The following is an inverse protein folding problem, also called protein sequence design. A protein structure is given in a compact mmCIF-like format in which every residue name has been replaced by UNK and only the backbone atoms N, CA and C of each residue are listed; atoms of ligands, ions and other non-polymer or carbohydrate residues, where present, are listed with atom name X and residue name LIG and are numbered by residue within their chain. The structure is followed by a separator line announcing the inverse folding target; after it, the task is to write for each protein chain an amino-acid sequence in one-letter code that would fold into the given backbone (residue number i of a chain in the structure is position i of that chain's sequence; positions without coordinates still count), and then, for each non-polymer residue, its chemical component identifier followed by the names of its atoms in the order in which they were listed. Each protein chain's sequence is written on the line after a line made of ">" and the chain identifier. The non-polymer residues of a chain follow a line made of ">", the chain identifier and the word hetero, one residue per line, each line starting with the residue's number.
data_IF_398212919001
#
_entry.id   IF_398212919001
#
_cell.length_a   1.000
_cell.length_b   1.000
_cell.length_c   1.000
_cell.angle_alpha   90.00
_cell.angle_beta   90.00
_cell.angle_gamma   90.00
#
_symmetry.space_group_name_H-M   'P 1'
#
loop_
_entity.id
_entity.type
_entity.pdbx_description
1 polymer ?
#
# COMPACT_ATOMS: atom_id res chain seq x y z
N UNK A 1 3.40 3.94 6.81
CA UNK A 1 4.18 3.91 8.27
C UNK A 1 5.54 3.18 7.95
N UNK A 2 5.98 2.34 8.76
CA UNK A 2 7.38 1.95 8.83
C UNK A 2 6.83 1.02 9.99
N UNK A 3 6.84 -0.48 9.46
CA UNK A 3 7.17 -1.93 10.49
C UNK A 3 7.98 -2.18 11.23
N UNK A 4 8.25 -2.76 12.02
CA UNK A 4 9.34 -3.22 12.67
C UNK A 4 10.44 -4.00 11.89
N UNK A 5 9.35 -5.60 10.99
CA UNK A 5 10.23 -6.01 10.92
C UNK A 5 9.99 -5.56 8.76
N UNK A 6 10.48 -4.09 8.68
CA UNK A 6 10.42 -3.93 7.53
C UNK A 6 11.85 -3.42 7.82
N UNK A 7 13.09 -4.52 7.64
CA UNK A 7 14.64 -3.96 8.27
C UNK A 7 15.31 -3.10 6.92
N UNK A 8 14.93 -3.34 5.13
CA UNK A 8 15.17 -2.90 4.33
C UNK A 8 15.33 -1.44 4.49
N UNK A 9 14.06 -0.89 4.78
CA UNK A 9 13.74 0.49 4.77
C UNK A 9 14.48 1.10 5.71
N UNK A 10 14.42 0.87 7.01
CA UNK A 10 15.00 1.36 8.48
C UNK A 10 16.61 1.11 8.19
N UNK A 11 16.93 0.04 7.55
CA UNK A 11 18.95 0.34 7.26
C UNK A 11 19.26 1.46 6.46
N UNK A 12 18.22 1.72 5.75
CA UNK A 12 18.13 2.87 4.73
C UNK A 12 18.29 4.26 5.09
N UNK A 13 17.06 4.23 5.74
CA UNK A 13 16.84 5.27 7.09
C UNK A 13 18.47 5.68 7.49
N UNK A 14 18.44 4.44 8.41
CA UNK A 14 19.77 4.81 8.94
C UNK A 14 21.13 5.09 8.20
N UNK A 15 21.41 4.41 7.31
CA UNK A 15 22.44 5.09 6.18
C UNK A 15 22.64 6.52 5.70
N UNK A 16 21.25 7.15 5.58
CA UNK A 16 21.04 8.19 5.70
C UNK A 16 20.85 9.16 6.84
N UNK A 17 21.07 9.06 8.06
CA UNK A 17 20.55 9.35 8.95
C UNK A 17 19.51 10.38 9.43
N UNK A 18 18.47 9.13 8.86
CA UNK A 18 17.23 10.12 8.97
C UNK A 18 16.49 9.47 10.54
N UNK A 19 16.12 9.95 11.29
CA UNK A 19 15.50 8.99 12.19
C UNK A 19 14.44 8.43 12.39
N UNK A 20 14.00 7.62 12.96
CA UNK A 20 13.05 6.76 12.87
C UNK A 20 11.97 7.32 14.36
N UNK A 21 11.17 7.56 14.33
CA UNK A 21 10.23 7.89 15.63
C UNK A 21 9.50 6.89 15.97
N UNK A 22 8.97 6.08 16.60
CA UNK A 22 7.96 5.15 16.84
C UNK A 22 6.93 5.58 17.32
N UNK A 23 5.68 5.76 16.82
CA UNK A 23 4.32 6.37 16.96
C UNK A 23 3.92 4.62 17.08
N UNK A 24 1.94 5.48 17.33
CA UNK A 24 0.82 4.28 18.08
C UNK A 24 1.30 3.07 18.62
N UNK A 25 1.97 3.72 19.85
CA UNK A 25 2.34 2.78 20.86
C UNK A 25 1.19 2.54 21.87
N UNK A 26 0.01 2.54 21.52
CA UNK A 26 -1.25 2.40 22.38
C UNK A 26 -1.73 1.38 21.22
N UNK A 27 -1.24 1.09 20.63
CA UNK A 27 -1.80 0.21 19.61
C UNK A 27 -2.80 1.01 18.22
N UNK A 28 -3.29 -0.51 17.64
CA UNK A 28 -4.28 -0.13 16.98
C UNK A 28 -5.83 -0.24 17.73
N UNK A 29 -7.00 0.72 17.02
CA UNK A 29 -8.34 0.25 16.88
C UNK A 29 -9.30 -0.12 16.23
N UNK A 30 -10.47 -0.40 16.31
CA UNK A 30 -11.32 -0.78 15.44
C UNK A 30 -12.57 0.28 15.78
N UNK A 31 -13.34 0.55 14.62
CA UNK A 31 -14.81 1.50 14.91
C UNK A 31 -15.78 0.42 14.16
N UNK A 32 -16.77 0.43 15.11
CA UNK A 32 -18.26 -0.77 15.02
C UNK A 32 -19.30 -0.03 15.13
N UNK A 33 -20.22 -0.61 14.26
CA UNK A 33 -21.76 -0.18 14.46
C UNK A 33 -22.48 -0.67 15.56
N UNK A 34 -23.26 0.24 16.89
CA UNK A 34 -24.21 -0.10 17.12
C UNK A 34 -25.38 -0.35 16.37
N UNK A 35 -26.57 -1.80 17.36
CA UNK A 35 -27.62 -1.44 16.37
C UNK A 35 -28.55 -0.77 16.01
N UNK A 36 -28.15 0.23 16.50
CA UNK A 36 -28.71 1.45 16.08
C UNK A 36 -27.85 2.52 14.66
N UNK A 37 -27.09 1.73 14.15
CA UNK A 37 -26.10 2.45 12.95
C UNK A 37 -24.72 2.97 13.56
N UNK A 38 -24.67 3.45 14.84
CA UNK A 38 -23.85 4.37 15.52
C UNK A 38 -22.35 4.05 15.59
N UNK A 39 -21.54 4.84 15.42
CA UNK A 39 -19.98 3.97 15.64
C UNK A 39 -19.65 3.92 17.10
N UNK A 40 -18.77 3.29 17.31
CA UNK A 40 -18.20 2.81 18.70
C UNK A 40 -17.07 2.74 18.73
N UNK A 41 -16.30 2.89 19.45
CA UNK A 41 -14.92 2.51 19.10
C UNK A 41 -14.53 0.81 20.30
N UNK A 42 -14.14 0.12 19.36
CA UNK A 42 -13.74 -1.70 20.02
C UNK A 42 -12.32 -1.53 20.01
N UNK A 43 -11.43 -1.13 20.76
CA UNK A 43 -9.93 -1.28 21.30
C UNK A 43 -9.55 -1.85 22.27
N UNK A 44 -10.19 -2.55 23.27
CA UNK A 44 -10.06 -3.97 24.08
C UNK A 44 -10.32 -5.28 23.34
N UNK A 45 -9.20 -5.46 23.18
CA UNK A 45 -9.33 -6.87 22.89
C UNK A 45 -9.36 -7.15 20.80
N UNK A 46 -8.34 -6.11 20.39
CA UNK A 46 -8.30 -6.61 18.74
C UNK A 46 -7.49 -7.44 18.17
N UNK A 47 -6.74 -8.03 19.46
CA UNK A 47 -5.43 -9.04 18.99
C UNK A 47 -6.96 -9.90 18.87
N UNK A 48 -8.03 -10.16 19.54
CA UNK A 48 -9.14 -11.43 19.28
C UNK A 48 -9.70 -11.01 18.06
N UNK A 49 -9.50 -9.80 17.05
CA UNK A 49 -9.96 -9.70 15.88
C UNK A 49 -9.04 -10.36 14.61
N UNK A 50 -8.26 -9.95 15.07
CA UNK A 50 -6.74 -10.50 14.30
C UNK A 50 -6.72 -11.90 14.11
N UNK A 51 -6.45 -11.96 15.50
CA UNK A 51 -6.18 -13.80 15.84
C UNK A 51 -7.43 -14.48 15.18
N UNK A 52 -8.62 -13.78 15.52
CA UNK A 52 -9.72 -14.93 14.60
C UNK A 52 -9.66 -14.52 13.26
N UNK A 53 -9.66 -13.53 13.08
CA UNK A 53 -9.18 -13.64 11.04
C UNK A 53 -7.90 -15.11 11.10
N UNK A 54 -6.92 -14.90 11.46
CA UNK A 54 -5.68 -15.76 11.54
C UNK A 54 -6.76 -17.66 12.03
N UNK A 55 -7.29 -17.27 13.16
CA UNK A 55 -8.40 -19.03 13.28
C UNK A 55 -8.57 -19.47 12.14
N UNK A 56 -9.61 -18.69 11.18
CA UNK A 56 -10.57 -18.90 10.63
C UNK A 56 -10.13 -19.03 9.20
N UNK A 57 -8.63 -18.35 9.10
CA UNK A 57 -7.82 -18.52 7.97
C UNK A 57 -6.76 -19.84 7.63
N UNK A 58 -6.54 -20.12 8.53
CA UNK A 58 -5.44 -21.31 9.20
C UNK A 58 -6.40 -22.67 7.94
N UNK A 59 -7.02 -22.74 7.66
CA UNK A 59 -7.85 -24.33 6.82
C UNK A 59 -7.20 -23.56 5.58
N UNK A 60 -6.78 -22.23 5.01
CA UNK A 60 -6.68 -21.85 3.72
C UNK A 60 -4.81 -21.82 3.87
N UNK A 61 -4.28 -20.84 4.78
CA UNK A 61 -2.90 -20.95 5.48
C UNK A 61 -2.25 -22.24 5.31
N UNK A 62 -2.79 -23.59 5.92
CA UNK A 62 -1.84 -24.92 6.01
C UNK A 62 -1.66 -25.27 4.35
N UNK A 63 -2.37 -24.93 3.76
CA UNK A 63 -1.96 -26.13 2.47
C UNK A 63 -1.37 -25.09 1.76
N UNK A 64 -1.48 -23.46 1.84
CA UNK A 64 -0.61 -22.80 1.14
C UNK A 64 1.05 -22.62 1.47
N UNK A 65 1.16 -23.11 2.86
CA UNK A 65 2.43 -23.25 3.63
C UNK A 65 3.41 -24.55 3.28
N UNK A 66 2.55 -25.39 2.83
CA UNK A 66 2.67 -26.45 2.06
C UNK A 66 2.93 -26.86 0.65
N UNK A 67 2.09 -25.91 0.18
CA UNK A 67 2.56 -25.16 -1.22
C UNK A 67 4.34 -24.15 -1.30
N UNK A 68 5.21 -24.11 0.19
CA UNK A 68 5.96 -23.57 -0.34
C UNK A 68 5.73 -21.93 -0.41
N UNK A 69 4.39 -20.95 -0.06
CA UNK A 69 4.18 -20.19 -0.44
C UNK A 69 4.13 -19.99 -1.42
N UNK A 70 4.28 -20.37 -2.81
CA UNK A 70 3.94 -20.70 -4.42
C UNK A 70 3.30 -20.39 -4.78
N UNK A 71 2.74 -18.92 -5.41
CA UNK A 71 1.51 -18.56 -6.65
C UNK A 71 1.50 -19.48 -7.80
N UNK A 72 2.09 -20.39 -8.02
CA UNK A 72 2.28 -21.40 -9.34
C UNK A 72 1.23 -22.34 -8.97
N UNK A 73 1.14 -22.58 -7.79
CA UNK A 73 0.80 -23.83 -7.52
C UNK A 73 -1.31 -23.93 -7.71
N UNK A 74 -1.81 -24.99 -7.68
CA UNK A 74 -3.31 -25.25 -7.98
C UNK A 74 -3.63 -24.71 -6.78
N UNK A 75 -3.13 -24.78 -5.39
CA UNK A 75 -3.81 -24.69 -4.22
C UNK A 75 -3.99 -22.64 -4.06
N UNK A 76 -2.65 -22.34 -4.74
CA UNK A 76 -2.97 -20.41 -5.20
C UNK A 76 -3.69 -20.02 -6.07
N UNK A 77 -4.01 -21.41 -6.76
CA UNK A 77 -4.74 -21.33 -7.67
C UNK A 77 -6.06 -20.97 -7.53
N UNK A 78 -6.84 -22.10 -6.63
CA UNK A 78 -7.86 -22.14 -6.02
C UNK A 78 -8.21 -21.06 -4.71
N UNK A 79 -6.82 -20.30 -4.32
CA UNK A 79 -7.39 -19.67 -2.91
C UNK A 79 -7.55 -17.98 -3.94
N UNK A 80 -6.63 -18.02 -5.10
CA UNK A 80 -6.58 -16.47 -5.80
C UNK A 80 -8.40 -16.37 -6.69
N UNK A 81 -9.18 -17.27 -6.95
CA UNK A 81 -10.15 -17.32 -7.61
C UNK A 81 -11.41 -16.82 -7.00
N UNK A 82 -11.04 -16.62 -5.26
CA UNK A 82 -12.00 -16.34 -4.47
C UNK A 82 -11.71 -14.97 -3.61
N UNK A 83 -12.96 -14.04 -4.06
CA UNK A 83 -13.23 -13.25 -3.30
C UNK A 83 -12.91 -13.45 -1.72
N UNK A 84 -12.55 -12.23 -0.70
CA UNK A 84 -12.72 -12.23 0.82
C UNK A 84 -13.71 -12.40 0.99
N UNK A 85 -14.79 -12.05 0.16
CA UNK A 85 -16.46 -11.80 0.54
C UNK A 85 -16.84 -12.97 0.32
N UNK A 86 -16.26 -13.65 -0.91
CA UNK A 86 -17.19 -15.00 -0.82
C UNK A 86 -16.49 -16.42 0.46
N UNK A 87 -15.15 -15.86 0.55
CA UNK A 87 -14.54 -16.86 2.08
C UNK A 87 -15.59 -16.70 3.05
N UNK A 88 -15.60 -15.23 3.38
CA UNK A 88 -16.39 -14.68 4.53
C UNK A 88 -17.89 -15.20 4.58
N UNK A 89 -18.47 -15.79 3.22
CA UNK A 89 -20.02 -15.87 3.27
C UNK A 89 -19.81 -17.27 3.74
N UNK A 90 -18.44 -18.46 2.68
CA UNK A 90 -18.34 -19.82 3.31
C UNK A 90 -18.13 -19.78 4.38
N UNK A 91 -17.25 -19.04 5.64
CA UNK A 91 -17.29 -19.36 7.31
C UNK A 91 -18.52 -19.02 7.88
N UNK A 92 -19.69 -18.53 7.28
CA UNK A 92 -20.47 -17.75 7.74
C UNK A 92 -20.29 -16.58 8.78
N UNK A 93 -19.38 -16.50 8.43
CA UNK A 93 -18.72 -14.91 8.89
C UNK A 93 -20.00 -14.11 9.60
N UNK A 94 -19.73 -13.80 11.10
CA UNK A 94 -20.80 -12.67 12.09
C UNK A 94 -20.25 -11.01 11.65
N UNK A 95 -20.68 -10.57 12.17
CA UNK A 95 -21.18 -9.23 11.33
C UNK A 95 -19.48 -8.74 12.03
N UNK A 96 -18.90 -8.98 13.46
CA UNK A 96 -17.66 -8.48 13.70
C UNK A 96 -16.56 -9.20 13.12
N UNK A 97 -16.93 -10.37 12.29
CA UNK A 97 -15.49 -11.10 11.26
C UNK A 97 -15.34 -10.20 9.65
N UNK A 98 -16.68 -10.10 9.69
CA UNK A 98 -17.07 -9.04 8.29
C UNK A 98 -16.24 -7.81 8.68
N UNK A 99 -17.39 -6.85 9.81
CA UNK A 99 -16.61 -5.44 9.94
C UNK A 99 -14.71 -5.52 10.27
N UNK A 100 -13.93 -6.74 10.74
CA UNK A 100 -13.02 -6.54 10.44
C UNK A 100 -12.32 -7.02 9.41
N UNK A 101 -12.55 -7.67 8.89
CA UNK A 101 -12.33 -7.62 7.23
C UNK A 101 -12.56 -6.22 6.37
N UNK A 102 -13.38 -5.75 6.82
CA UNK A 102 -13.82 -4.65 6.11
C UNK A 102 -12.73 -3.66 6.46
N UNK A 103 -12.85 -3.68 7.57
CA UNK A 103 -11.23 -2.49 8.37
C UNK A 103 -10.16 -3.11 7.42
N UNK A 104 -9.75 -3.86 6.99
CA UNK A 104 -8.57 -4.06 6.50
C UNK A 104 -8.23 -3.19 4.73
N UNK A 105 -9.75 -2.75 4.40
CA UNK A 105 -9.58 -1.55 3.38
C UNK A 105 -8.63 -0.80 3.72
N UNK A 106 -7.88 -0.81 4.89
CA UNK A 106 -6.93 0.58 5.68
C UNK A 106 -5.71 -0.25 5.20
N UNK A 107 -5.45 -1.15 4.84
CA UNK A 107 -4.39 -2.30 4.49
C UNK A 107 -4.18 -2.57 3.20
N UNK A 108 -4.80 -3.13 2.68
CA UNK A 108 -4.60 -3.59 1.27
C UNK A 108 -5.78 -2.51 0.06
N UNK A 109 -6.39 -1.17 0.43
CA UNK A 109 -6.50 -0.51 -0.21
C UNK A 109 -8.07 -1.06 -1.49
N UNK A 110 -8.62 -2.03 -0.77
CA UNK A 110 -9.58 -2.35 -1.33
C UNK A 110 -10.48 -3.44 -0.61
N UNK A 111 -12.16 -3.11 -1.40
CA UNK A 111 -13.20 -3.74 -0.37
C UNK A 111 -12.50 -5.03 -0.65
N UNK A 112 -13.52 -5.91 0.39
CA UNK A 112 -13.45 -7.42 0.59
C UNK A 112 -13.88 -8.37 -0.46
N UNK A 113 -14.76 -7.91 -1.47
CA UNK A 113 -15.49 -8.50 -2.83
C UNK A 113 -14.56 -8.00 -3.74
N UNK A 114 -13.76 -7.55 -4.06
CA UNK A 114 -12.57 -6.62 -4.89
C UNK A 114 -11.66 -7.56 -4.64
N UNK A 115 -11.42 -7.78 -3.54
CA UNK A 115 -9.66 -8.68 -2.83
C UNK A 115 -9.72 -10.07 -2.55
N UNK A 116 -8.81 -11.25 -3.47
CA UNK A 116 -8.22 -11.92 -3.41
C UNK A 116 -7.92 -12.49 -2.40
N UNK A 117 -8.37 -13.78 -2.18
CA UNK A 117 -8.35 -14.30 -0.71
C UNK A 117 -7.00 -14.77 -0.49
N UNK A 118 -6.49 -14.92 -1.60
CA UNK A 118 -4.74 -15.59 -1.90
C UNK A 118 -4.03 -14.12 -0.74
N UNK A 119 -4.32 -12.88 -1.52
CA UNK A 119 -3.92 -11.92 -0.63
C UNK A 119 -3.59 -12.31 0.95
N UNK A 120 -4.93 -12.16 1.15
CA UNK A 120 -5.01 -12.63 3.02
C UNK A 120 -4.15 -13.66 3.36
N UNK A 121 -4.41 -14.85 2.99
CA UNK A 121 -3.78 -16.28 3.28
C UNK A 121 -2.19 -15.58 3.03
N UNK A 122 -1.68 -14.90 2.28
CA UNK A 122 -0.93 -14.73 2.34
C UNK A 122 0.18 -14.03 3.22
N UNK A 123 -0.85 -12.95 3.63
CA UNK A 123 -0.60 -12.33 4.86
C UNK A 123 -0.63 -12.97 6.54
N UNK A 124 -1.41 -14.45 6.20
CA UNK A 124 -1.55 -14.26 7.35
C UNK A 124 -1.35 -15.77 7.75
N UNK A 125 -0.20 -16.44 6.66
CA UNK A 125 0.52 -17.77 6.71
C UNK A 125 1.88 -16.94 6.73
N UNK A 126 2.46 -17.21 8.00
CA UNK A 126 4.10 -16.34 8.16
C UNK A 126 4.85 -17.47 7.79
N UNK A 127 5.83 -17.30 6.96
CA UNK A 127 6.69 -18.58 6.93
C UNK A 127 7.56 -19.20 8.37
N UNK A 128 7.91 -20.54 8.65
CA UNK A 128 7.91 -21.11 9.86
C UNK A 128 8.91 -20.48 10.83
N UNK A 129 9.88 -19.29 10.38
CA UNK A 129 11.02 -18.44 10.43
C UNK A 129 10.87 -17.11 11.51
N UNK A 130 8.98 -17.07 11.46
CA UNK A 130 8.17 -15.36 11.88
C UNK A 130 7.66 -16.05 12.99
N UNK A 131 8.15 -16.18 14.21
CA UNK A 131 7.36 -15.86 15.34
C UNK A 131 6.20 -15.08 15.44
N UNK A 132 5.07 -15.71 15.83
CA UNK A 132 4.15 -14.83 15.91
C UNK A 132 4.32 -13.02 16.48
N UNK A 133 3.68 -12.29 15.27
CA UNK A 133 3.90 -10.93 15.44
C UNK A 133 2.56 -10.41 15.55
N UNK A 134 2.68 -10.31 16.92
CA UNK A 134 1.49 -9.48 17.41
C UNK A 134 1.94 -8.33 16.88
N UNK A 135 1.44 -6.82 16.20
CA UNK A 135 2.16 -5.93 15.45
C UNK A 135 3.27 -5.23 16.09
N UNK A 136 4.34 -5.07 15.64
CA UNK A 136 5.09 -4.69 15.75
C UNK A 136 5.60 -3.41 15.92
N UNK A 137 6.57 -3.08 16.26
CA UNK A 137 6.55 -1.55 17.16
C UNK A 137 6.52 -0.75 15.19
N UNK A 138 6.07 0.78 15.19
CA UNK A 138 5.84 1.00 14.08
C UNK A 138 6.50 2.54 14.36
N UNK A 139 7.11 2.91 13.01
CA UNK A 139 7.91 4.18 12.88
C UNK A 139 7.26 5.80 11.87
N UNK A 140 7.54 6.29 11.82
CA UNK A 140 7.71 7.42 10.64
C UNK A 140 8.99 7.96 10.83
N UNK A 141 9.48 8.69 9.46
CA UNK A 141 10.78 9.67 9.70
C UNK A 141 10.23 10.58 9.93
N UNK A 142 11.43 11.35 11.00
CA UNK A 142 10.86 12.61 11.48
C UNK A 142 11.51 13.37 10.51
N UNK A 143 10.21 14.50 10.00
CA UNK A 143 9.88 15.28 9.22
C UNK A 143 9.01 15.01 7.88
N UNK A 144 9.11 13.73 8.15
CA UNK A 144 7.92 13.14 6.75
C UNK A 144 8.95 12.37 5.78
N UNK A 145 8.23 11.30 5.63
CA UNK A 145 8.66 9.79 4.69
C UNK A 145 8.83 10.57 4.01
N UNK A 146 8.65 11.53 2.75
CA UNK A 146 9.14 12.13 1.70
C UNK A 146 10.81 12.20 1.47
N UNK A 147 11.31 12.72 3.25
CA UNK A 147 12.81 12.77 2.83
C UNK A 147 13.73 11.84 2.90
N UNK A 148 12.98 10.09 2.62
CA UNK A 148 13.94 9.35 2.41
C UNK A 148 14.57 9.54 0.81
N UNK A 149 13.12 9.34 -0.02
CA UNK A 149 13.56 9.95 -1.65
C UNK A 149 14.41 10.74 -1.80
N UNK A 150 14.18 11.95 -1.04
CA UNK A 150 14.61 13.33 -1.28
C UNK A 150 16.34 13.04 -1.03
N UNK A 151 16.68 12.55 0.30
CA UNK A 151 17.72 12.09 0.66
C UNK A 151 18.55 11.27 -0.43
N UNK A 152 18.33 10.30 -1.07
CA UNK A 152 18.60 9.14 -2.22
C UNK A 152 18.65 10.08 -3.62
N UNK A 153 18.03 11.00 -3.41
CA UNK A 153 17.63 11.76 -4.77
C UNK A 153 19.28 12.69 -5.14
N UNK A 154 19.39 13.44 -3.94
CA UNK A 154 20.60 14.43 -3.28
C UNK A 154 21.90 14.00 -4.28
N UNK A 155 22.37 12.89 -3.90
CA UNK A 155 23.56 12.20 -4.24
C UNK A 155 23.43 12.20 -5.93
N UNK A 156 22.53 11.61 -6.59
CA UNK A 156 22.25 12.18 -8.23
C UNK A 156 22.53 13.25 -8.94
N UNK A 157 22.69 14.41 -8.31
CA UNK A 157 22.81 15.92 -8.61
C UNK A 157 22.44 15.72 -10.41
N UNK A 158 22.91 16.12 -11.15
CA UNK A 158 22.60 16.69 -12.74
C UNK A 158 22.37 15.10 -13.33
N UNK A 159 22.52 14.39 -12.73
CA UNK A 159 21.61 12.65 -13.23
C UNK A 159 20.01 12.46 -12.96
N UNK A 160 20.03 13.38 -12.11
CA UNK A 160 18.15 13.20 -11.70
C UNK A 160 17.38 14.05 -12.95
N UNK A 161 17.06 13.99 -13.96
CA UNK A 161 16.02 14.51 -14.44
C UNK A 161 14.47 15.03 -14.34
N UNK A 162 14.42 15.61 -13.71
CA UNK A 162 12.65 15.79 -13.14
C UNK A 162 11.58 16.47 -14.35
N UNK A 163 10.76 16.14 -14.67
CA UNK A 163 9.77 16.65 -15.56
C UNK A 163 10.10 16.21 -16.55
N UNK A 164 10.19 14.95 -16.75
CA UNK A 164 11.01 13.89 -17.77
C UNK A 164 10.18 12.70 -17.44
N UNK A 165 9.39 12.77 -18.88
CA UNK A 165 8.39 11.51 -19.06
C UNK A 165 8.96 10.52 -19.86
N UNK A 166 8.83 9.68 -19.63
CA UNK A 166 8.84 8.16 -20.80
C UNK A 166 8.30 8.02 -21.52
N UNK A 167 7.84 8.27 -22.31
CA UNK A 167 7.24 7.38 -23.66
C UNK A 167 7.38 6.45 -24.28
N UNK A 168 8.44 5.56 -24.39
CA UNK A 168 8.98 4.90 -25.34
C UNK A 168 10.18 3.72 -24.64
N UNK A 169 10.05 2.49 -24.64
CA UNK A 169 11.60 1.91 -24.18
C UNK A 169 11.11 0.71 -25.57
N UNK A 170 12.77 0.85 -25.98
CA UNK A 170 12.91 -0.10 -27.02
C UNK A 170 14.63 -0.21 -26.52
N UNK A 171 15.12 -1.90 -26.94
CA UNK A 171 16.33 -2.72 -27.09
C UNK A 171 16.63 -3.05 -28.02
N UNK A 172 17.83 -3.31 -28.72
CA UNK A 172 18.24 -3.97 -29.68
C UNK A 172 19.71 -4.20 -29.54
N UNK A 173 20.05 -5.19 -29.79
CA UNK A 173 21.49 -5.97 -29.40
C UNK A 173 22.04 -5.26 -27.65
N UNK A 174 23.17 -4.85 -27.70
CA UNK A 174 23.79 -3.98 -26.62
C UNK A 174 23.08 -3.01 -26.04
N UNK A 175 22.67 -2.66 -26.95
CA UNK A 175 21.47 -1.16 -26.35
C UNK A 175 20.44 -1.05 -26.22
N UNK A 176 20.06 -0.25 -25.26
CA UNK A 176 18.57 0.24 -24.96
C UNK A 176 18.62 1.70 -25.21
N UNK A 177 16.98 2.10 -25.31
CA UNK A 177 16.89 3.36 -26.18
C UNK A 177 15.37 3.53 -25.14
N UNK A 178 15.57 4.83 -24.69
CA UNK A 178 14.44 5.43 -23.77
C UNK A 178 13.85 7.06 -24.86
N UNK A 179 13.21 7.04 -25.07
CA UNK A 179 12.18 7.99 -25.70
C UNK A 179 11.45 8.41 -24.33
N UNK A 180 11.87 10.42 -24.50
CA UNK A 180 11.29 10.68 -23.24
C UNK A 180 11.13 12.27 -23.71
N UNK A 181 9.68 12.84 -22.98
CA UNK A 181 9.37 14.18 -23.20
C UNK A 181 9.44 14.82 -21.72
N UNK A 182 10.14 15.98 -22.32
CA UNK A 182 10.29 17.12 -21.17
C UNK A 182 9.71 18.67 -22.33
N UNK A 183 8.22 18.94 -21.39
CA UNK A 183 7.60 20.12 -21.84
C UNK A 183 7.20 19.62 -23.28
N UNK A 184 7.49 20.49 -24.09
CA UNK A 184 7.08 20.03 -25.97
C UNK A 184 8.28 19.27 -26.18
N UNK A 185 8.90 19.06 -26.10
CA UNK A 185 10.40 18.24 -27.09
C UNK A 185 10.35 16.65 -26.09
N UNK A 186 10.64 16.06 -27.42
CA UNK A 186 11.23 14.45 -27.30
C UNK A 186 12.48 14.37 -27.26
N UNK A 187 13.16 13.86 -26.76
CA UNK A 187 14.74 13.08 -27.31
C UNK A 187 14.87 11.64 -27.07
N UNK A 188 15.98 11.27 -27.00
CA UNK A 188 16.14 10.08 -26.15
C UNK A 188 17.28 9.86 -26.01
N UNK A 189 17.11 8.78 -24.73
CA UNK A 189 18.44 8.61 -23.66
C UNK A 189 18.77 6.97 -24.26
N UNK A 190 19.95 7.08 -24.22
CA UNK A 190 20.94 5.74 -24.29
C UNK A 190 21.64 5.11 -23.64
N UNK A 191 21.29 3.76 -23.13
CA UNK A 191 22.14 2.93 -21.73
C UNK A 191 22.14 1.68 -21.84
N UNK A 192 23.07 0.79 -21.47
CA UNK A 192 23.84 -0.58 -21.56
C UNK A 192 22.03 -1.41 -21.25
N UNK A 193 21.38 -0.80 -19.89
CA UNK A 193 20.51 -1.37 -19.29
C UNK A 193 19.43 -0.03 -18.51
N UNK A 194 18.42 -0.69 -18.32
CA UNK A 194 17.29 0.45 -18.10
C UNK A 194 16.76 -0.38 -16.70
N UNK A 195 15.98 0.43 -15.16
CA UNK A 195 15.53 -0.61 -14.38
C UNK A 195 14.18 0.28 -14.68
N UNK A 196 12.87 0.04 -14.76
CA UNK A 196 11.74 0.44 -14.87
C UNK A 196 11.15 0.55 -13.31
N UNK A 197 10.95 1.34 -12.49
CA UNK A 197 10.21 1.16 -11.58
C UNK A 197 9.09 1.99 -10.81
N UNK A 198 8.85 2.16 -12.54
CA UNK A 198 6.84 2.76 -12.41
C UNK A 198 6.16 1.67 -12.14
N UNK A 199 4.92 2.39 -11.20
CA UNK A 199 3.76 1.42 -11.25
C UNK A 199 2.91 0.73 -12.20
N UNK A 200 2.47 -0.54 -12.48
CA UNK A 200 1.74 -1.12 -13.57
C UNK A 200 1.06 -0.60 -14.19
N UNK A 201 0.21 0.40 -13.58
CA UNK A 201 -0.54 1.43 -13.89
C UNK A 201 -0.30 2.26 -14.94
N UNK A 202 1.00 2.62 -15.33
CA UNK A 202 1.81 3.54 -16.02
C UNK A 202 2.81 2.70 -16.92
N UNK A 203 3.11 1.87 -16.55
CA UNK A 203 3.92 0.31 -17.65
C UNK A 203 3.37 -0.08 -18.22
N UNK A 204 1.57 -0.49 -18.36
CA UNK A 204 0.85 -0.78 -19.30
C UNK A 204 0.95 0.40 -20.59
N UNK A 205 0.79 1.30 -20.35
CA UNK A 205 1.06 2.60 -21.07
C UNK A 205 1.97 3.14 -22.19
N UNK A 206 3.53 2.39 -21.69
CA UNK A 206 4.44 2.61 -22.33
C UNK A 206 4.77 1.83 -22.98
N UNK A 207 5.09 1.95 -24.86
CA UNK A 207 5.14 0.84 -25.44
C UNK A 207 6.53 0.82 -25.38
N UNK A 208 6.56 -0.96 -25.66
CA UNK A 208 7.99 -1.59 -25.63
C UNK A 208 8.56 -1.95 -27.16
N UNK A 209 9.30 -2.16 -27.37
CA UNK A 209 10.00 -2.73 -28.80
C UNK A 209 11.23 -3.47 -28.49
N UNK A 210 11.38 -4.19 -28.77
CA UNK A 210 10.46 -5.35 -29.05
C UNK A 210 9.47 -5.35 -28.38
N UNK A 211 8.24 -5.95 -28.73
CA UNK A 211 6.98 -6.27 -27.20
C UNK A 211 7.10 -7.25 -25.84
N UNK A 212 6.87 -6.62 -25.48
CA UNK A 212 6.77 -7.55 -23.81
C UNK A 212 6.19 -9.28 -24.27
N UNK A 213 6.83 -10.19 -23.47
CA UNK A 213 6.40 -11.51 -23.65
C UNK A 213 4.44 -11.55 -23.19
N UNK A 214 3.44 -12.13 -24.01
CA UNK A 214 2.77 -12.42 -23.54
C UNK A 214 2.01 -12.18 -22.24
N UNK A 215 2.37 -13.12 -21.06
CA UNK A 215 2.71 -13.55 -20.02
C UNK A 215 2.94 -12.01 -18.53
N UNK A 216 4.13 -11.30 -19.49
CA UNK A 216 4.74 -10.26 -18.70
C UNK A 216 3.80 -9.39 -19.11
N UNK A 217 3.27 -8.50 -20.46
CA UNK A 217 2.06 -7.87 -20.65
C UNK A 217 0.72 -8.42 -19.67
N UNK A 218 -0.01 -9.12 -19.73
CA UNK A 218 -0.97 -10.16 -19.27
C UNK A 218 -0.53 -9.76 -17.70
N UNK A 219 0.36 -9.59 -16.78
CA UNK A 219 0.59 -9.45 -15.66
C UNK A 219 0.30 -8.23 -15.34
N UNK A 220 1.22 -7.27 -16.24
CA UNK A 220 1.08 -5.72 -15.97
C UNK A 220 -0.66 -5.16 -16.17
N UNK A 221 -1.07 -5.60 -17.30
CA UNK A 221 -2.34 -5.42 -17.79
C UNK A 221 -3.58 -5.65 -16.53
N UNK A 222 -3.57 -7.16 -15.83
CA UNK A 222 -4.65 -7.69 -14.76
C UNK A 222 -4.11 -6.97 -13.70
N UNK A 223 -2.98 -6.61 -12.92
CA UNK A 223 -2.71 -6.12 -11.74
C UNK A 223 -3.47 -4.71 -11.45
N UNK A 224 -3.98 -4.39 -10.35
CA UNK A 224 -4.82 -3.77 -9.66
C UNK A 224 -4.11 -2.40 -9.12
N UNK A 225 -4.71 -1.77 -8.46
CA UNK A 225 -4.31 -0.58 -7.53
C UNK A 225 -5.42 0.00 -7.08
N UNK A 226 -5.41 0.10 -6.11
CA UNK A 226 -6.57 0.39 -4.48
C UNK A 226 -7.25 1.97 -4.92
N UNK A 227 -8.29 2.08 -5.00
CA UNK A 227 -8.46 3.23 -4.93
C UNK A 227 -8.48 3.99 -3.62
N UNK A 228 -7.66 4.97 -3.35
CA UNK A 228 -7.08 5.82 -2.20
C UNK A 228 -7.32 7.22 -1.84
N UNK A 229 -8.11 7.71 -1.14
CA UNK A 229 -8.58 8.74 -0.98
C UNK A 229 -7.84 9.13 0.49
N UNK A 230 -6.26 9.89 0.65
CA UNK A 230 -6.14 10.26 1.95
C UNK A 230 -6.41 12.02 2.06
N UNK A 231 -7.09 11.70 3.67
CA UNK A 231 -7.66 13.32 3.80
C UNK A 231 -6.53 13.57 5.06
N UNK A 232 -6.53 14.99 5.15
CA UNK A 232 -5.11 15.67 6.53
C UNK A 232 -6.41 16.32 6.85
N UNK A 233 -6.94 16.50 8.53
CA UNK A 233 -7.48 17.30 8.80
C UNK A 233 -6.64 17.85 10.47
N UNK A 234 -6.24 19.24 9.79
CA UNK A 234 -5.45 19.55 11.31
C UNK A 234 -7.04 20.16 12.07
N UNK A 235 -6.85 20.12 13.44
CA UNK A 235 -7.71 20.66 14.62
C UNK A 235 -6.94 21.31 15.36
N UNK A 236 -7.72 22.16 15.94
CA UNK A 236 -7.03 23.29 17.57
C UNK A 236 -6.94 22.46 18.66
N UNK A 237 -7.59 21.08 18.55
CA UNK A 237 -7.38 20.10 19.97
C UNK A 237 -7.34 18.71 19.25
N UNK A 238 -6.18 18.13 20.17
CA UNK A 238 -6.57 16.75 19.90
C UNK A 238 -7.74 15.69 20.68
N UNK A 239 -8.61 16.09 20.06
CA UNK A 239 -10.30 15.44 21.16
C UNK A 239 -10.02 13.70 21.00
N UNK A 240 -9.32 13.12 19.27
CA UNK A 240 -8.97 12.11 19.81
C UNK A 240 -8.47 11.20 20.83
N UNK A 241 -7.23 11.86 21.49
CA UNK A 241 -6.40 11.73 22.53
C UNK A 241 -7.11 11.44 23.94
N UNK A 242 -7.86 10.30 24.16
CA UNK A 242 -8.16 9.85 25.65
C UNK A 242 -6.96 8.84 26.11
N UNK A 243 -6.61 9.07 27.60
CA UNK A 243 -5.99 8.03 28.54
C UNK A 243 -6.54 6.45 27.81
N UNK A 244 -5.41 5.61 27.67
CA UNK A 244 -5.48 4.17 27.72
C UNK A 244 -6.19 4.39 25.99
N UNK A 245 -7.12 5.16 25.16
CA UNK A 245 -7.24 5.02 24.03
C UNK A 245 -6.01 5.00 22.86
N UNK A 246 -6.10 3.92 21.66
CA UNK A 246 -5.18 3.67 20.49
C UNK A 246 -5.61 5.42 19.76
N UNK A 247 -4.11 5.43 19.13
CA UNK A 247 -3.79 6.41 17.88
C UNK A 247 -4.11 6.47 16.58
N UNK A 248 -4.21 4.88 15.95
CA UNK A 248 -4.88 4.68 15.13
C UNK A 248 -6.58 3.76 15.32
N UNK A 249 -7.26 3.73 14.44
CA UNK A 249 -8.23 2.94 13.90
C UNK A 249 -8.51 2.70 12.60
N UNK A 250 -9.16 0.91 12.83
CA UNK A 250 -9.85 0.84 11.21
C UNK A 250 -11.42 1.03 11.72
N UNK A 251 -11.89 1.93 10.55
CA UNK A 251 -13.17 1.31 10.58
C UNK A 251 -14.33 1.34 9.29
N UNK A 252 -15.50 0.96 8.86
CA UNK A 252 -16.69 0.48 7.44
C UNK A 252 -17.01 1.72 7.75
N UNK A 253 -16.79 3.12 8.00
CA UNK A 253 -17.29 4.19 7.78
C UNK A 253 -16.49 4.95 6.23
N UNK A 254 -17.74 5.57 6.14
CA UNK A 254 -17.42 6.05 4.32
C UNK A 254 -15.67 6.84 4.49
N UNK A 255 -15.06 6.93 5.51
CA UNK A 255 -13.65 7.50 5.75
C UNK A 255 -12.70 6.79 5.67
N UNK A 256 -12.85 5.20 5.56
CA UNK A 256 -11.84 4.30 6.42
C UNK A 256 -11.12 4.59 7.44
N UNK A 257 -10.23 4.17 7.69
CA UNK A 257 -8.92 4.22 8.20
C UNK A 257 -9.17 5.70 9.42
N UNK A 258 -8.89 6.00 10.54
CA UNK A 258 -8.12 7.29 11.05
C UNK A 258 -7.13 6.86 12.00
N UNK A 259 -6.17 8.20 11.86
CA UNK A 259 -4.57 7.80 12.55
C UNK A 259 -4.32 9.23 12.72
N UNK A 260 -3.74 9.51 14.28
CA UNK A 260 -3.12 10.50 14.85
C UNK A 260 -1.61 10.66 13.38
N UNK A 261 -1.57 11.74 12.55
CA UNK A 261 -0.44 11.87 12.00
C UNK A 261 0.87 12.71 12.72
N UNK A 262 0.44 13.19 13.73
CA UNK A 262 1.32 13.77 14.12
C UNK A 262 1.57 13.85 15.40
N UNK A 263 1.58 12.58 15.96
CA UNK A 263 1.45 11.65 17.39
C UNK A 263 2.95 12.25 18.69
N UNK A 264 3.88 12.54 18.01
CA UNK A 264 5.18 12.51 18.68
C UNK A 264 5.39 14.27 18.25
N UNK A 265 4.96 14.96 17.49
CA UNK A 265 5.01 16.36 17.30
C UNK A 265 4.13 16.88 18.47
N UNK A 266 4.96 17.97 19.42
CA UNK A 266 4.64 18.79 20.41
C UNK A 266 3.30 20.22 20.02
N UNK A 267 2.44 20.24 20.81
CA UNK A 267 1.33 21.76 20.65
C UNK A 267 0.44 20.70 20.88
N UNK A 268 -0.71 21.83 21.18
CA UNK A 268 -2.13 21.70 21.28
C UNK A 268 -3.02 21.01 19.69
N UNK A 269 -2.53 21.81 18.37
CA UNK A 269 -3.06 21.47 17.48
C UNK A 269 -2.61 20.09 17.08
N UNK A 270 -3.47 19.30 16.56
CA UNK A 270 -3.56 17.71 15.77
C UNK A 270 -4.07 17.58 14.70
N UNK A 271 -3.15 16.90 13.72
CA UNK A 271 -3.72 16.32 12.55
C UNK A 271 -3.98 14.83 12.34
N UNK A 272 -5.70 14.99 12.39
CA UNK A 272 -5.88 13.20 11.94
C UNK A 272 -5.86 12.97 10.55
N UNK A 273 -5.13 12.10 9.90
CA UNK A 273 -5.12 11.64 8.93
C UNK A 273 -6.66 10.73 8.83
N UNK A 274 -7.07 10.64 7.31
CA UNK A 274 -8.29 9.78 7.21
C UNK A 274 -7.89 8.80 5.78
N UNK A 275 -8.10 7.45 5.84
CA UNK A 275 -7.38 6.69 4.81
C UNK A 275 -8.78 6.03 4.13
N UNK A 276 -8.97 6.50 3.59
CA UNK A 276 -9.88 5.90 2.56
C UNK A 276 -9.58 4.79 1.54
N UNK A 277 -9.76 3.27 1.54
CA UNK A 277 -9.27 2.39 0.43
C UNK A 277 -10.79 1.67 -0.46
N UNK A 278 -10.68 1.25 -1.31
CA UNK A 278 -11.95 0.37 -1.95
C UNK A 278 -12.92 1.54 -2.22
N UNK A 279 -14.00 1.64 -2.26
CA UNK A 279 -15.62 2.11 -2.14
C UNK A 279 -15.53 2.86 -0.62
N UNK A 280 -14.30 3.41 0.50
CA UNK A 280 -14.59 4.25 1.13
C UNK A 280 -13.79 5.29 0.30
N UNK A 281 -13.11 5.15 -0.62
CA UNK A 281 -12.73 6.49 -1.45
C UNK A 281 -14.03 7.39 -2.23
N UNK A 282 -14.77 6.43 -2.76
CA UNK A 282 -15.64 6.99 -3.34
C UNK A 282 -16.96 7.38 -2.55
N UNK A 283 -17.17 7.10 -1.42
CA UNK A 283 -17.81 8.02 -0.38
C UNK A 283 -17.49 8.58 0.12
N UNK A 284 -15.77 9.01 0.59
CA UNK A 284 -15.07 10.35 1.04
C UNK A 284 -14.95 11.39 0.17
N UNK A 285 -14.81 11.18 -1.33
CA UNK A 285 -15.21 12.02 -2.37
C UNK A 285 -16.36 12.32 -2.32
N UNK A 286 -17.46 11.45 -2.04
CA UNK A 286 -19.09 12.60 -2.75
C UNK A 286 -18.99 13.16 -1.03
N UNK A 287 -18.90 12.61 -0.44
CA UNK A 287 -19.04 13.38 1.33
C UNK A 287 -18.02 15.10 1.09
N UNK A 288 -17.05 15.17 0.26
CA UNK A 288 -16.77 15.84 0.09
C UNK A 288 -16.72 17.42 -0.98
N UNK A 289 -17.25 16.58 -1.90
CA UNK A 289 -17.57 16.97 -3.11
C UNK A 289 -19.25 18.03 -2.86
N UNK A 290 -19.87 17.55 -1.46
CA UNK A 290 -21.21 17.29 -1.21
C UNK A 290 -21.11 18.41 -0.24
N UNK A 291 -20.42 17.94 1.03
CA UNK A 291 -20.22 19.10 2.29
C UNK A 291 -19.32 19.54 2.33
N UNK A 292 -18.02 19.55 1.64
CA UNK A 292 -16.69 20.11 1.71
C UNK A 292 -16.11 19.10 2.71
N UNK A 293 -14.59 19.97 3.41
CA UNK A 293 -14.34 19.15 4.53
C UNK A 293 -14.85 18.79 5.57
N UNK A 294 -16.33 20.02 5.67
CA UNK A 294 -16.82 19.58 7.09
C UNK A 294 -17.76 18.42 7.06
N UNK A 295 -17.65 17.59 6.04
CA UNK A 295 -19.15 16.82 6.00
C UNK A 295 -17.93 15.68 6.84
N UNK A 296 -16.71 15.64 6.58
CA UNK A 296 -15.90 14.61 7.19
C UNK A 296 -15.92 15.31 8.81
N UNK A 297 -15.64 16.84 9.26
CA UNK A 297 -15.87 16.81 10.56
C UNK A 297 -16.77 16.46 11.32
N UNK A 298 -17.89 16.41 10.70
CA UNK A 298 -19.29 15.92 11.29
C UNK A 298 -19.64 14.58 11.33
N UNK A 299 -18.87 13.43 9.88
CA UNK A 299 -18.43 12.41 10.19
C UNK A 299 -17.60 11.80 11.48
N UNK A 300 -16.89 12.49 12.25
CA UNK A 300 -15.80 12.69 13.37
C UNK A 300 -16.31 13.18 14.88
N UNK A 301 -18.11 13.16 14.54
CA UNK A 301 -19.08 14.28 15.65
C UNK A 301 -18.60 13.04 16.92
N UNK A 302 -19.10 11.76 16.49
CA UNK A 302 -18.82 10.80 17.43
C UNK A 302 -17.50 10.05 18.55
N UNK A 303 -16.36 11.24 17.47
CA UNK A 303 -14.92 11.35 18.25
C UNK A 303 -15.17 11.85 19.34
N UNK A 304 -16.02 13.59 19.23
CA UNK A 304 -15.72 14.37 19.77
C UNK A 304 -15.66 15.54 19.14
N UNK A 305 -15.29 15.73 17.39
CA UNK A 305 -14.64 16.46 16.78
C UNK A 305 -15.48 17.85 17.19
N UNK A 306 -16.69 18.41 17.59
CA UNK A 306 -17.38 19.53 17.82
C UNK A 306 -16.46 20.34 18.65
N UNK A 307 -15.37 19.66 19.42
CA UNK A 307 -14.89 20.15 20.58
C UNK A 307 -13.77 21.13 20.02
N UNK A 308 -13.93 21.07 18.87
CA UNK A 308 -12.02 21.70 18.11
C UNK A 308 -12.73 22.30 16.87
N UNK A 309 -11.93 23.57 16.44
CA UNK A 309 -12.06 24.07 15.49
C UNK A 309 -10.81 23.38 14.35
N UNK A 310 -11.73 23.26 12.89
CA UNK A 310 -11.04 22.79 11.98
C UNK A 310 -10.12 24.03 11.25
N UNK A 311 -8.86 23.67 11.36
CA UNK A 311 -7.82 24.65 11.20
C UNK A 311 -7.31 24.67 9.46
N UNK A 312 -7.04 23.52 8.92
CA UNK A 312 -6.99 23.28 7.88
C UNK A 312 -7.31 22.18 7.46
N UNK A 313 -7.15 22.02 5.87
CA UNK A 313 -7.47 20.17 4.97
C UNK A 313 -7.08 19.75 3.68
N UNK A 314 -6.46 19.24 4.25
CA UNK A 314 -6.05 18.81 2.50
C UNK A 314 -6.22 17.04 2.10
N UNK A 315 -7.08 17.38 0.94
CA UNK A 315 -7.34 16.09 0.62
C UNK A 315 -5.87 15.80 -0.35
N UNK A 316 -6.24 14.29 -0.87
CA UNK A 316 -5.19 13.61 -2.08
C UNK A 316 -5.94 12.39 -2.64
N UNK A 317 -6.70 12.23 -3.73
CA UNK A 317 -7.15 11.13 -4.48
C UNK A 317 -5.87 10.62 -5.44
N UNK A 318 -5.33 9.47 -5.00
CA UNK A 318 -4.29 8.52 -5.58
C UNK A 318 -4.83 8.28 -6.98
N UNK A 319 -6.35 7.53 -6.97
CA UNK A 319 -6.45 6.88 -8.52
C UNK A 319 -6.54 8.45 -9.55
N UNK A 320 -6.44 9.66 -9.27
CA UNK A 320 -6.54 10.38 -10.14
C UNK A 320 -5.18 11.13 -10.36
N UNK A 321 -4.10 10.76 -9.50
CA UNK A 321 -2.93 10.95 -9.83
C UNK A 321 -2.30 10.60 -11.15
N UNK A 322 -1.53 11.21 -12.19
CA UNK A 322 -1.69 11.08 -13.49
C UNK A 322 -0.27 9.87 -13.66
N UNK A 323 0.42 10.04 -12.90
CA UNK A 323 1.69 9.08 -12.06
C UNK A 323 1.24 7.82 -11.81
N UNK A 324 0.71 8.12 -10.64
CA UNK A 324 0.04 6.51 -9.58
C UNK A 324 -1.45 5.57 -9.97
N UNK A 325 -2.23 6.42 -10.46
CA UNK A 325 -3.60 6.12 -11.47
C UNK A 325 -3.64 5.19 -10.14
N UNK A 326 -3.61 5.10 -8.89
CA UNK A 326 -4.23 4.59 -7.59
C UNK A 326 -3.40 4.62 -6.39
N UNK A 327 -3.26 3.79 -5.45
CA UNK A 327 -2.72 3.77 -4.46
C UNK A 327 -1.36 2.82 -4.23
N UNK A 328 -1.86 1.57 -4.15
CA UNK A 328 -0.66 0.45 -3.94
C UNK A 328 -1.47 -0.56 -4.65
N UNK A 329 -0.53 -1.47 -5.28
CA UNK A 329 -1.03 -2.78 -6.09
C UNK A 329 -1.50 -3.80 -5.06
N UNK A 330 -2.77 -4.47 -5.71
CA UNK A 330 -3.63 -5.61 -5.44
C UNK A 330 -3.86 -6.17 -6.32
N UNK A 331 -4.56 -7.85 -5.82
CA UNK A 331 -4.88 -8.64 -6.90
C UNK A 331 -6.76 -8.80 -6.67
N UNK A 332 -7.07 -8.59 -7.69
CA UNK A 332 -8.36 -9.32 -7.52
C UNK A 332 -8.34 -10.76 -8.00
N UNK A 333 -9.86 -11.50 -7.89
CA UNK A 333 -10.19 -13.13 -8.24
C UNK A 333 -9.63 -13.51 -9.53
N UNK A 334 -9.80 -11.91 -10.69
CA UNK A 334 -9.58 -12.83 -11.97
C UNK A 334 -7.52 -12.97 -12.72
N UNK A 335 -7.03 -12.40 -11.28
CA UNK A 335 -5.79 -12.20 -11.52
C UNK A 335 -5.42 -13.73 -11.73
N UNK A 336 -4.46 -14.41 -12.26
CA UNK A 336 -4.10 -15.69 -12.72
C UNK A 336 -2.46 -15.77 -11.20
N UNK A 337 -2.19 -16.05 -10.36
CA UNK A 337 -1.62 -16.22 -9.65
C UNK A 337 -0.19 -16.23 -10.19
N UNK A 338 0.16 -17.58 -10.90
CA UNK A 338 1.07 -17.65 -11.96
C UNK A 338 2.00 -16.12 -12.57
N UNK A 339 1.29 -15.38 -12.90
CA UNK A 339 1.74 -14.10 -13.14
C UNK A 339 2.13 -13.12 -12.30
N UNK A 340 2.57 -13.26 -11.22
CA UNK A 340 3.03 -12.48 -10.32
C UNK A 340 4.67 -12.76 -10.48
N UNK A 341 4.90 -13.51 -10.71
CA UNK A 341 6.49 -13.62 -10.67
C UNK A 341 6.80 -13.13 -12.44
N UNK A 342 6.01 -13.09 -13.21
CA UNK A 342 6.29 -12.32 -14.55
C UNK A 342 6.33 -10.44 -14.34
N UNK A 343 6.13 -9.47 -13.19
CA UNK A 343 5.87 -8.72 -12.44
C UNK A 343 7.51 -8.12 -12.70
N UNK A 344 8.39 -9.18 -12.15
CA UNK A 344 9.83 -8.07 -11.43
C UNK A 344 10.45 -9.04 -12.67
N UNK A 345 10.17 -10.17 -13.88
CA UNK A 345 11.01 -10.76 -14.44
C UNK A 345 11.80 -10.13 -15.89
N UNK A 346 13.27 -9.95 -15.76
CA UNK A 346 13.99 -9.43 -16.62
C UNK A 346 13.08 -9.09 -18.23
N UNK A 347 12.95 -8.19 -19.44
CA UNK A 347 13.03 -8.81 -20.71
C UNK A 347 14.24 -7.99 -21.50
N UNK A 348 15.41 -9.05 -21.22
CA UNK A 348 16.38 -8.84 -22.45
C UNK A 348 16.96 -7.80 -21.18
N UNK A 349 17.28 -6.58 -21.54
CA UNK A 349 18.06 -5.85 -21.05
C UNK A 349 16.93 -4.59 -20.18
N UNK A 350 15.86 -4.68 -19.97
CA UNK A 350 15.11 -4.35 -19.05
C UNK A 350 15.04 -4.97 -18.30
N UNK A 351 14.89 -3.98 -17.17
CA UNK A 351 14.81 -4.86 -15.64
C UNK A 351 13.36 -4.07 -14.83
N UNK A 352 13.09 -4.90 -13.86
CA UNK A 352 11.62 -3.97 -13.55
C UNK A 352 11.69 -4.34 -11.76
N UNK A 353 11.11 -3.16 -11.33
CA UNK A 353 11.20 -3.12 -10.03
C UNK A 353 10.20 -2.41 -9.33
N UNK A 354 9.83 -2.00 -8.18
CA UNK A 354 8.89 -1.22 -7.14
C UNK A 354 8.18 -2.49 -6.63
N UNK A 355 7.34 -1.54 -5.80
CA UNK A 355 6.61 -2.39 -4.64
C UNK A 355 5.67 -3.81 -5.49
N UNK A 356 5.23 -3.66 -6.24
CA UNK A 356 4.26 -4.63 -6.78
C UNK A 356 4.88 -5.91 -6.78
N UNK A 357 6.61 -5.86 -7.37
CA UNK A 357 7.56 -6.98 -7.63
C UNK A 357 7.86 -7.20 -6.32
N UNK A 358 7.62 -7.20 -5.37
CA UNK A 358 7.77 -7.49 -4.06
C UNK A 358 7.36 -8.88 -3.97
N UNK A 359 7.79 -9.51 -3.24
CA UNK A 359 7.14 -11.12 -2.92
C UNK A 359 6.77 -10.89 -1.47
N UNK A 360 7.50 -10.19 -0.68
CA UNK A 360 7.31 -10.14 0.91
C UNK A 360 5.94 -8.81 0.99
N UNK A 361 6.86 -7.70 0.77
CA UNK A 361 6.42 -6.16 1.15
C UNK A 361 5.96 -5.73 0.15
N UNK A 362 4.92 -6.46 -0.73
CA UNK A 362 4.16 -5.36 -1.60
C UNK A 362 2.91 -4.33 -1.01
N UNK A 363 3.01 -3.57 -1.77
CA UNK A 363 2.09 -2.14 -1.30
C UNK A 363 3.09 -1.42 0.52
N UNK A 364 4.69 -1.85 0.21
CA UNK A 364 5.27 -0.86 0.96
C UNK A 364 6.63 -0.43 0.69
N UNK A 365 7.00 0.73 1.06
CA UNK A 365 8.26 1.42 0.77
C UNK A 365 9.30 0.17 0.88
N UNK A 366 9.01 -0.47 1.89
CA UNK A 366 9.96 -1.37 2.21
C UNK A 366 10.43 -2.50 0.73
N UNK A 367 9.23 -2.77 0.42
CA UNK A 367 9.29 -4.00 -1.12
C UNK A 367 10.09 -3.03 -1.86
N UNK A 368 9.90 -1.75 -2.13
CA UNK A 368 10.42 -0.53 -3.24
C UNK A 368 11.81 -0.47 -3.20
N UNK A 369 12.35 -0.46 -1.50
CA UNK A 369 13.63 -0.80 -1.96
C UNK A 369 14.39 -2.04 -1.74
N UNK A 370 13.82 -3.15 -1.56
CA UNK A 370 13.98 -4.68 -1.72
C UNK A 370 14.40 -4.54 -3.02
N UNK A 371 13.33 -4.45 -3.79
CA UNK A 371 12.89 -4.76 -5.35
C UNK A 371 13.87 -3.63 -6.10
N UNK A 372 14.38 -2.37 -6.35
CA UNK A 372 15.38 -2.09 -6.40
C UNK A 372 16.76 -2.30 -6.01
N UNK A 373 17.28 -2.74 -4.67
CA UNK A 373 18.07 -3.55 -4.96
C UNK A 373 18.66 -4.55 -5.51
N UNK A 374 17.54 -5.74 -5.71
CA UNK A 374 17.36 -6.38 -6.37
C UNK A 374 17.61 -6.37 -7.89
N UNK A 375 16.95 -5.52 -8.49
CA UNK A 375 17.20 -5.47 -9.80
C UNK A 375 18.25 -4.39 -10.15
N UNK A 376 19.00 -3.83 -9.10
CA UNK A 376 20.11 -3.09 -9.38
C UNK A 376 21.30 -4.62 -9.76
N UNK A 377 21.73 -5.06 -8.28
CA UNK A 377 21.95 -6.39 -8.19
C UNK A 377 22.00 -7.51 -9.30
N UNK A 378 20.81 -7.67 -9.90
CA UNK A 378 21.04 -8.74 -11.25
C UNK A 378 21.13 -7.97 -12.43
N UNK A 379 21.40 -6.69 -12.35
CA UNK A 379 22.28 -6.06 -13.55
C UNK A 379 23.82 -5.87 -13.48
N UNK A 380 24.07 -6.26 -12.46
CA UNK A 380 25.59 -6.37 -11.70
C UNK A 380 26.09 -7.94 -12.20
N UNK A 381 25.30 -8.51 -11.76
CA UNK A 381 25.88 -9.88 -12.11
C UNK A 381 25.40 -10.43 -13.64
N UNK A 382 24.83 -10.04 -14.54
CA UNK A 382 24.79 -9.95 -15.97
C UNK A 382 25.38 -9.06 -16.79
N UNK A 383 26.19 -7.76 -16.19
CA UNK A 383 26.73 -7.05 -16.63
C UNK A 383 28.04 -7.17 -17.38
N UNK A 384 28.53 -7.62 -18.10
CA UNK A 384 29.76 -7.66 -18.87
C UNK A 384 30.25 -6.34 -19.23
N UNK A 385 31.63 -6.08 -19.00
CA UNK A 385 32.32 -5.06 -19.46
C UNK A 385 32.89 -4.92 -20.59
#
# INVERSE_FOLDING_TARGET
>A
MIDEDQDAIREVAGELKLKLTRILRDGFGLVRLDDAGRPRLAYRGISRGWERLGTELEPACRPYRLAEHRWDTPIATHLARRSVANWLDQVHADEELRATATGLRGFFLADPDELSLIALVDQFAPSEDVEDVAPGAMYRIDGGNDRLAAALAAPLGNRLRLKTEVVAISHRGKAVRVSVKHAQTQSQLTCDYVIVTMPASIVRRIPFTPSLPSQQHDAFARLKYGRATKTLLQFSKRFWRAPGRPRAFGSPLGFGSLMDANEEQRGRAGILTLLAGGGASDATQAIVAKDGPAGLVNALDWLGSKNAELLASRQIVWEHDPWARGGYAFFDPAFDPALRAWLARPFGRVFFAGEHTSVKWQGYMNGAIESGRRAAAEIAAVHQP
#
